data_IF_359166662004
#
_entry.id   IF_359166662004
#
_cell.length_a   1.000
_cell.length_b   1.000
_cell.length_c   1.000
_cell.angle_alpha   90.00
_cell.angle_beta   90.00
_cell.angle_gamma   90.00
#
_symmetry.space_group_name_H-M   'P 1'
#
loop_
_entity.id
_entity.type
_entity.pdbx_description
1 polymer ?
#
# COMPACT_ATOMS: atom_id res chain seq x y z
N UNK A 1 27.42 28.93 -50.10
CA UNK A 1 26.10 28.65 -50.02
C UNK A 1 26.90 27.59 -48.39
N UNK A 2 26.76 27.91 -47.33
CA UNK A 2 26.36 27.66 -45.93
C UNK A 2 25.83 26.11 -45.23
N UNK A 3 26.37 24.76 -45.25
CA UNK A 3 25.70 24.06 -44.39
C UNK A 3 26.66 23.62 -43.18
N UNK A 4 26.26 24.06 -41.85
CA UNK A 4 26.86 23.77 -40.84
C UNK A 4 26.61 21.98 -40.50
N UNK A 5 27.13 21.11 -39.94
CA UNK A 5 26.84 20.28 -39.24
C UNK A 5 26.91 20.97 -37.51
N UNK A 6 25.75 20.60 -36.96
CA UNK A 6 25.32 21.01 -35.68
C UNK A 6 24.95 19.39 -35.22
N UNK A 7 25.83 18.52 -34.29
CA UNK A 7 25.44 17.60 -33.63
C UNK A 7 25.21 17.89 -32.26
N UNK A 8 23.74 18.18 -32.13
CA UNK A 8 23.20 18.38 -30.63
C UNK A 8 22.84 16.99 -30.16
N UNK A 9 24.04 16.82 -28.82
CA UNK A 9 24.23 15.95 -28.09
C UNK A 9 22.88 15.99 -27.38
N UNK A 10 22.52 14.46 -27.22
CA UNK A 10 20.52 14.29 -26.08
C UNK A 10 20.96 14.55 -25.41
N UNK A 11 19.93 15.11 -24.73
CA UNK A 11 19.81 15.28 -23.16
C UNK A 11 18.27 14.35 -23.25
N UNK A 12 18.43 12.69 -23.29
CA UNK A 12 17.47 12.02 -22.84
C UNK A 12 16.70 12.53 -20.70
N UNK A 13 16.31 12.89 -20.98
CA UNK A 13 15.67 13.30 -19.59
C UNK A 13 15.11 11.94 -19.12
N UNK A 14 16.38 10.88 -18.67
CA UNK A 14 15.35 9.91 -18.00
C UNK A 14 14.51 10.56 -16.97
N UNK A 15 13.54 10.68 -16.82
CA UNK A 15 12.14 10.61 -15.70
C UNK A 15 12.65 9.07 -14.63
N UNK A 16 13.19 9.54 -13.53
CA UNK A 16 13.73 8.19 -12.29
C UNK A 16 11.64 7.63 -12.38
N UNK A 17 11.64 6.73 -13.05
CA UNK A 17 10.70 5.62 -12.19
C UNK A 17 10.40 5.80 -11.09
N UNK A 18 9.95 5.72 -10.11
CA UNK A 18 9.05 5.70 -8.54
C UNK A 18 9.62 3.99 -8.69
N UNK A 19 10.43 3.35 -8.90
CA UNK A 19 10.31 2.04 -8.67
C UNK A 19 9.03 1.76 -6.96
N UNK A 20 7.78 1.83 -6.96
CA UNK A 20 7.06 1.38 -6.67
C UNK A 20 6.61 -0.11 -6.37
N UNK A 21 7.68 -0.80 -5.75
CA UNK A 21 7.96 -2.12 -5.12
C UNK A 21 6.67 -1.94 -4.05
N UNK A 22 5.07 -2.54 -4.87
CA UNK A 22 3.75 -3.03 -4.32
C UNK A 22 4.11 -4.48 -4.15
N UNK A 23 3.92 -5.17 -3.19
CA UNK A 23 4.23 -7.01 -2.93
C UNK A 23 2.99 -6.77 -2.17
N UNK A 24 1.52 -7.29 -3.31
CA UNK A 24 0.49 -8.22 -2.29
C UNK A 24 -0.95 -8.54 -3.16
N UNK A 25 -0.35 -10.09 -3.52
CA UNK A 25 -1.37 -10.52 -4.67
C UNK A 25 -2.69 -10.84 -3.91
N UNK A 26 -3.66 -10.59 -3.83
CA UNK A 26 -4.97 -11.24 -4.80
C UNK A 26 -4.75 -10.79 -6.57
N UNK A 27 -4.40 -11.37 -7.40
CA UNK A 27 -4.21 -11.59 -8.70
C UNK A 27 -5.70 -10.75 -9.82
N UNK A 28 -6.43 -10.30 -8.81
CA UNK A 28 -7.64 -9.60 -9.31
C UNK A 28 -7.52 -8.81 -9.76
N UNK A 29 -8.10 -8.56 -11.18
CA UNK A 29 -8.33 -7.49 -12.04
C UNK A 29 -8.04 -5.69 -11.79
N UNK A 30 -9.50 -6.07 -10.81
CA UNK A 30 -9.04 -4.79 -9.80
C UNK A 30 -8.21 -4.48 -8.73
N UNK A 31 -7.70 -5.41 -8.45
CA UNK A 31 -5.71 -4.60 -7.33
C UNK A 31 -5.12 -4.63 -8.34
N UNK A 32 -4.59 -5.15 -9.66
CA UNK A 32 -4.10 -4.72 -10.91
C UNK A 32 -4.08 -2.97 -11.25
N UNK A 33 -5.61 -2.87 -11.63
CA UNK A 33 -5.90 -1.09 -11.52
C UNK A 33 -5.36 -0.19 -10.56
N UNK A 34 -5.70 -0.50 -9.12
CA UNK A 34 -5.86 -0.15 -8.09
C UNK A 34 -3.76 0.13 -8.14
N UNK A 35 -3.39 -1.14 -8.01
CA UNK A 35 -1.62 -0.69 -8.16
C UNK A 35 -0.88 0.17 -8.79
N UNK A 36 -1.55 0.27 -10.65
CA UNK A 36 -0.87 0.87 -11.27
C UNK A 36 -1.18 2.43 -11.39
N UNK A 37 -2.46 2.45 -10.88
CA UNK A 37 -2.59 3.94 -10.32
C UNK A 37 -2.86 4.62 -9.30
N UNK A 38 -2.47 4.28 -8.24
CA UNK A 38 -2.47 4.49 -6.52
C UNK A 38 -0.88 5.14 -6.51
N UNK A 39 -1.04 6.56 -6.52
CA UNK A 39 0.23 6.95 -6.07
C UNK A 39 0.47 7.82 -4.78
N UNK A 40 1.58 7.83 -4.07
CA UNK A 40 1.85 9.04 -2.89
C UNK A 40 1.43 10.23 -3.00
N UNK A 41 0.64 11.10 -2.45
CA UNK A 41 0.64 13.02 -3.24
C UNK A 41 1.61 13.16 -2.63
N UNK A 42 2.07 14.81 -3.51
CA UNK A 42 3.66 14.99 -3.31
C UNK A 42 3.61 16.12 -2.04
N UNK A 43 2.47 16.60 -1.83
CA UNK A 43 2.49 17.30 -0.20
C UNK A 43 2.98 16.44 0.95
N UNK A 44 2.83 14.73 0.38
CA UNK A 44 3.05 13.90 1.91
C UNK A 44 4.50 13.29 1.69
N UNK A 45 5.43 13.98 0.81
CA UNK A 45 6.65 13.21 0.88
C UNK A 45 7.44 13.79 1.69
N UNK A 46 7.21 14.44 2.72
CA UNK A 46 7.99 15.00 3.82
C UNK A 46 7.65 13.79 5.08
N UNK A 47 8.73 13.52 5.74
CA UNK A 47 9.17 12.81 6.62
C UNK A 47 8.07 12.34 7.41
N UNK A 48 7.78 11.10 7.92
CA UNK A 48 6.43 10.67 8.60
C UNK A 48 5.31 11.00 8.40
N UNK A 49 4.69 11.43 8.01
CA UNK A 49 3.41 11.27 7.06
C UNK A 49 2.79 9.80 7.12
N UNK A 50 2.30 9.45 7.46
CA UNK A 50 0.99 8.15 7.84
C UNK A 50 -0.08 8.20 7.74
N UNK A 51 -0.82 7.65 6.89
CA UNK A 51 -2.13 7.97 6.61
C UNK A 51 -2.77 6.32 6.04
N UNK A 52 -4.66 6.39 6.68
CA UNK A 52 -4.99 5.56 6.46
C UNK A 52 -6.42 6.14 5.61
N UNK A 53 -6.75 5.79 4.51
CA UNK A 53 -8.18 6.05 3.88
C UNK A 53 -8.89 5.02 3.98
N UNK A 54 -10.48 4.83 4.46
CA UNK A 54 -11.15 3.62 3.91
C UNK A 54 -12.94 4.39 3.47
N UNK A 55 -12.71 3.95 1.80
CA UNK A 55 -13.76 4.18 1.22
C UNK A 55 -14.84 2.79 1.51
N UNK A 56 -15.81 2.98 1.66
CA UNK A 56 -17.39 2.20 1.48
C UNK A 56 -18.16 2.39 0.03
N UNK A 57 -17.84 1.00 -0.23
CA UNK A 57 -18.44 1.12 -1.83
C UNK A 57 -19.65 0.34 -1.53
N UNK A 58 -21.18 1.12 -1.32
CA UNK A 58 -22.14 -0.01 -1.98
C UNK A 58 -22.23 -0.61 -3.19
N UNK A 59 -22.69 -2.04 -3.42
CA UNK A 59 -22.88 -2.22 -4.57
C UNK A 59 -24.52 -2.82 -4.35
N UNK A 60 -25.09 -2.58 -5.71
CA UNK A 60 -26.39 -3.15 -6.25
C UNK A 60 -26.42 -4.83 -6.46
N UNK A 61 -27.83 -5.42 -5.97
CA UNK A 61 -28.19 -6.54 -6.25
C UNK A 61 -27.48 -6.79 -7.61
N UNK A 62 -27.59 -6.18 -8.56
CA UNK A 62 -26.84 -6.60 -9.72
C UNK A 62 -25.40 -6.24 -10.28
N UNK A 63 -25.12 -6.31 -8.56
CA UNK A 63 -23.21 -6.07 -9.06
C UNK A 63 -23.06 -4.96 -9.58
N UNK A 64 -23.47 -3.76 -9.57
CA UNK A 64 -23.03 -2.71 -9.74
C UNK A 64 -22.50 -1.46 -8.74
N UNK A 65 -21.89 -0.54 -8.96
CA UNK A 65 -21.33 0.51 -8.02
C UNK A 65 -22.70 1.50 -7.36
N UNK A 66 -23.46 1.35 -6.31
CA UNK A 66 -24.73 2.56 -6.32
C UNK A 66 -23.80 3.70 -5.37
N UNK A 67 -23.23 3.42 -4.37
CA UNK A 67 -22.91 4.77 -3.77
C UNK A 67 -21.16 4.57 -3.16
N UNK A 68 -20.54 5.50 -2.65
CA UNK A 68 -19.16 5.53 -2.40
C UNK A 68 -19.62 6.52 -0.95
N UNK A 69 -19.03 6.60 0.12
CA UNK A 69 -18.51 6.93 1.19
C UNK A 69 -17.34 6.87 1.84
N UNK A 70 -17.09 8.28 2.37
CA UNK A 70 -15.46 8.51 2.94
C UNK A 70 -15.31 7.39 4.65
N UNK A 71 -15.62 6.85 4.55
CA UNK A 71 -15.69 5.63 5.97
C UNK A 71 -14.70 6.37 6.86
N UNK A 72 -13.34 6.54 6.61
CA UNK A 72 -12.43 7.13 7.31
C UNK A 72 -11.49 8.30 6.76
N UNK A 73 -11.34 9.47 7.29
CA UNK A 73 -10.44 10.45 6.56
C UNK A 73 -9.08 10.16 7.04
N UNK A 74 -7.80 10.77 6.35
CA UNK A 74 -6.47 10.80 6.70
C UNK A 74 -6.00 12.21 6.84
N UNK A 75 -6.11 12.63 5.47
CA UNK A 75 -5.15 14.06 5.09
C UNK A 75 -6.30 14.88 3.87
N UNK A 76 -6.26 15.64 3.32
CA UNK A 76 -7.21 16.03 2.68
C UNK A 76 -6.46 15.51 1.39
N UNK A 77 -4.60 15.13 1.06
CA UNK A 77 -4.34 15.13 -0.32
C UNK A 77 -3.96 13.35 -0.23
N UNK A 78 -4.62 12.85 0.90
CA UNK A 78 -4.60 11.16 0.73
C UNK A 78 -6.41 10.84 0.53
N UNK A 79 -6.85 11.53 1.18
CA UNK A 79 -8.37 11.35 0.69
C UNK A 79 -8.70 11.70 -1.01
N UNK A 80 -8.01 12.89 -1.37
CA UNK A 80 -8.42 13.53 -2.77
C UNK A 80 -7.90 11.87 -3.77
N UNK A 81 -6.14 11.70 -3.23
CA UNK A 81 -5.80 10.43 -4.36
C UNK A 81 -6.86 9.35 -4.06
N UNK A 82 -7.39 8.80 -2.81
CA UNK A 82 -7.97 7.69 -2.91
C UNK A 82 -9.43 7.76 -3.25
N UNK A 83 -9.77 8.84 -3.56
CA UNK A 83 -11.10 9.10 -4.31
C UNK A 83 -10.79 9.29 -5.89
N UNK A 84 -9.98 9.54 -6.74
CA UNK A 84 -9.51 9.78 -7.47
C UNK A 84 -9.20 8.03 -7.88
N UNK A 85 -8.56 7.63 -7.11
CA UNK A 85 -8.36 6.02 -7.63
C UNK A 85 -10.07 5.30 -7.58
N UNK A 86 -10.92 5.74 -6.76
CA UNK A 86 -12.07 5.14 -6.47
C UNK A 86 -12.95 5.78 -7.86
N UNK A 87 -12.70 6.74 -8.22
CA UNK A 87 -13.52 7.02 -9.60
C UNK A 87 -13.09 6.36 -10.73
N UNK A 88 -11.98 6.26 -11.15
CA UNK A 88 -10.93 5.16 -11.97
C UNK A 88 -11.67 4.01 -11.60
N UNK A 89 -11.78 3.57 -10.50
CA UNK A 89 -12.68 1.97 -10.73
C UNK A 89 -14.01 1.60 -11.15
N UNK A 90 -14.56 2.93 -10.86
CA UNK A 90 -16.37 2.96 -11.14
C UNK A 90 -16.44 3.30 -12.61
N UNK A 91 -15.43 3.97 -13.33
CA UNK A 91 -15.39 4.11 -14.84
C UNK A 91 -15.42 2.75 -15.32
N UNK A 92 -13.85 2.07 -14.66
CA UNK A 92 -13.54 0.68 -15.10
C UNK A 92 -14.15 -0.35 -14.97
N UNK A 93 -15.52 -0.37 -14.13
CA UNK A 93 -16.00 -1.26 -12.85
C UNK A 93 -16.61 -2.54 -14.00
N UNK A 94 -15.97 -3.30 -13.43
CA UNK A 94 -15.99 -5.35 -14.03
C UNK A 94 -16.85 -5.78 -12.60
N UNK A 95 -17.76 -6.33 -12.80
CA UNK A 95 -18.65 -7.53 -11.80
C UNK A 95 -17.91 -8.54 -10.87
N UNK A 96 -16.59 -8.89 -12.09
CA UNK A 96 -15.85 -9.87 -11.72
C UNK A 96 -14.99 -9.74 -10.74
N UNK A 97 -14.97 -7.89 -10.45
CA UNK A 97 -14.27 -7.70 -9.10
C UNK A 97 -14.54 -7.84 -7.78
N UNK A 98 -16.08 -8.62 -7.56
CA UNK A 98 -16.58 -9.03 -6.67
C UNK A 98 -16.36 -10.23 -6.66
N UNK A 99 -15.55 -11.36 -6.89
CA UNK A 99 -14.76 -12.30 -7.05
C UNK A 99 -16.06 -13.17 -6.76
N UNK A 100 -15.80 -13.80 -5.79
CA UNK A 100 -16.44 -14.65 -4.82
C UNK A 100 -17.66 -13.83 -4.05
N UNK A 101 -17.65 -12.59 -3.80
CA UNK A 101 -18.52 -11.97 -2.79
C UNK A 101 -19.76 -11.83 -3.71
N UNK A 102 -20.44 -11.48 -2.40
CA UNK A 102 -22.18 -11.40 -2.78
C UNK A 102 -22.62 -10.11 -3.53
N UNK A 103 -23.44 -9.81 -4.41
CA UNK A 103 -23.84 -8.46 -5.11
C UNK A 103 -24.70 -8.17 -3.66
N UNK A 104 -25.26 -6.89 -3.95
CA UNK A 104 -26.10 -6.67 -2.93
C UNK A 104 -25.71 -5.99 -1.91
N UNK A 105 -24.19 -6.45 -1.29
CA UNK A 105 -23.58 -5.67 -0.01
C UNK A 105 -22.81 -4.52 -0.07
N UNK A 106 -22.30 -4.16 1.07
CA UNK A 106 -21.06 -3.16 0.79
C UNK A 106 -19.78 -3.84 1.92
N UNK A 107 -18.84 -3.17 0.57
CA UNK A 107 -17.46 -3.50 0.98
C UNK A 107 -16.26 -2.22 0.85
N UNK A 108 -15.41 -2.11 1.76
CA UNK A 108 -14.42 -1.33 1.99
C UNK A 108 -13.13 -1.41 0.38
N UNK A 109 -12.39 -0.43 0.61
CA UNK A 109 -11.75 -0.30 -0.31
C UNK A 109 -10.93 0.64 0.99
N UNK A 110 -9.45 -0.57 0.97
CA UNK A 110 -8.49 0.21 2.53
C UNK A 110 -7.01 0.62 1.73
N UNK A 111 -6.43 1.87 1.55
CA UNK A 111 -5.47 2.72 1.18
C UNK A 111 -4.66 3.14 2.86
N UNK A 112 -3.93 2.74 2.48
CA UNK A 112 -2.74 2.74 3.73
C UNK A 112 -1.53 3.54 2.91
N UNK A 113 -0.55 4.58 3.62
CA UNK A 113 0.00 5.55 3.00
C UNK A 113 0.83 5.49 3.87
N UNK A 114 2.36 5.41 3.35
CA UNK A 114 3.69 5.49 4.58
C UNK A 114 4.55 6.37 3.71
N UNK A 115 5.21 7.80 4.03
CA UNK A 115 6.13 8.39 3.60
C UNK A 115 7.16 8.01 4.80
N UNK A 116 8.50 7.82 4.67
CA UNK A 116 9.48 7.62 5.06
C UNK A 116 10.89 8.29 4.80
N UNK A 117 11.96 9.23 5.50
CA UNK A 117 13.21 9.67 4.90
C UNK A 117 13.85 8.16 5.35
N UNK A 118 14.93 7.42 4.30
CA UNK A 118 15.53 6.69 4.61
C UNK A 118 15.74 5.66 3.50
N UNK A 119 16.40 4.72 3.69
CA UNK A 119 16.52 3.21 3.49
C UNK A 119 15.33 2.81 3.47
N UNK A 120 14.64 2.02 2.36
CA UNK A 120 13.92 1.01 2.50
C UNK A 120 14.02 0.19 3.45
N UNK A 121 13.37 -0.53 4.85
CA UNK A 121 13.54 -1.28 5.38
C UNK A 121 12.86 -2.46 4.38
N UNK A 122 13.31 -3.51 4.09
CA UNK A 122 13.66 -4.73 3.54
C UNK A 122 13.21 -6.06 4.35
N UNK A 123 12.89 -5.58 5.53
CA UNK A 123 13.01 -6.51 6.35
C UNK A 123 11.99 -7.14 5.86
N UNK A 124 11.96 -9.04 5.64
CA UNK A 124 10.68 -9.58 5.42
C UNK A 124 10.42 -10.38 6.31
N UNK A 125 9.27 -9.49 7.02
CA UNK A 125 9.11 -9.70 8.14
C UNK A 125 8.08 -11.20 7.98
N UNK A 126 7.45 -11.48 7.02
CA UNK A 126 6.66 -12.46 6.64
C UNK A 126 7.35 -13.80 7.05
N UNK A 127 8.50 -14.04 5.96
CA UNK A 127 9.73 -15.12 6.30
C UNK A 127 10.19 -14.88 7.56
N UNK A 128 10.64 -14.03 8.56
CA UNK A 128 10.72 -13.74 9.73
C UNK A 128 9.77 -14.87 10.67
N UNK A 129 8.64 -14.55 10.37
CA UNK A 129 7.33 -15.00 11.20
C UNK A 129 7.39 -16.39 10.85
N UNK A 130 7.30 -16.92 9.17
CA UNK A 130 7.24 -18.59 9.23
C UNK A 130 8.77 -18.93 9.64
N UNK A 131 9.89 -18.50 9.88
CA UNK A 131 11.24 -19.15 10.31
C UNK A 131 11.09 -19.26 12.00
N UNK A 132 10.64 -18.28 12.53
CA UNK A 132 9.81 -18.73 14.08
C UNK A 132 8.81 -19.73 14.37
N UNK A 133 7.92 -19.86 13.52
CA UNK A 133 6.83 -20.88 13.76
C UNK A 133 7.49 -22.06 13.52
N UNK A 134 8.09 -21.75 12.50
CA UNK A 134 9.40 -23.56 12.00
C UNK A 134 10.25 -23.98 13.00
N UNK A 135 10.81 -22.83 13.69
CA UNK A 135 11.34 -23.60 14.80
C UNK A 135 10.38 -23.28 16.42
N UNK A 136 9.18 -23.44 16.35
CA UNK A 136 8.45 -23.39 17.87
C UNK A 136 8.89 -22.02 18.34
N UNK A 137 9.29 -21.48 18.13
CA UNK A 137 9.32 -19.97 18.67
C UNK A 137 8.05 -19.28 18.69
N UNK A 138 6.74 -19.38 19.17
CA UNK A 138 5.60 -19.05 18.65
C UNK A 138 5.85 -17.58 19.50
N UNK A 139 6.35 -17.14 20.85
CA UNK A 139 5.77 -16.22 21.25
C UNK A 139 6.94 -14.86 20.37
N UNK A 140 7.78 -15.19 19.53
CA UNK A 140 8.25 -14.43 18.85
C UNK A 140 7.73 -13.82 17.40
N UNK A 141 7.00 -15.40 16.83
CA UNK A 141 6.24 -14.89 15.90
C UNK A 141 5.18 -13.66 16.04
N UNK A 142 4.46 -14.32 17.44
CA UNK A 142 3.35 -13.68 17.80
C UNK A 142 3.42 -11.99 18.15
N UNK A 143 4.76 -11.86 18.80
CA UNK A 143 4.97 -10.15 18.99
C UNK A 143 5.21 -9.88 17.48
N UNK A 144 5.55 -10.40 16.33
CA UNK A 144 5.90 -9.83 15.36
C UNK A 144 4.18 -9.40 14.56
N UNK A 145 3.66 -10.76 14.34
CA UNK A 145 1.97 -10.62 13.79
C UNK A 145 1.15 -9.61 14.59
N UNK A 146 1.59 -9.38 15.74
CA UNK A 146 0.86 -8.31 16.13
C UNK A 146 0.89 -6.67 15.93
N UNK A 147 2.05 -6.48 15.61
CA UNK A 147 2.74 -5.35 15.19
C UNK A 147 2.24 -5.08 13.77
N UNK A 148 1.99 -6.18 13.08
CA UNK A 148 1.66 -6.36 11.56
C UNK A 148 0.32 -5.97 11.15
N UNK A 149 -0.02 -6.78 12.55
CA UNK A 149 -1.88 -6.40 12.65
C UNK A 149 -2.32 -4.93 13.11
N UNK A 150 -1.34 -4.07 14.00
CA UNK A 150 -1.38 -2.82 14.07
C UNK A 150 -1.39 -2.09 13.09
N UNK A 151 -0.20 -2.21 12.62
CA UNK A 151 0.07 -1.67 11.55
C UNK A 151 -0.84 -1.57 10.33
N UNK A 152 -1.34 -2.69 9.70
CA UNK A 152 -2.76 -2.90 8.75
C UNK A 152 -3.83 -4.19 9.62
N UNK A 153 -4.53 -3.81 10.37
CA UNK A 153 -5.47 -4.31 11.12
C UNK A 153 -6.65 -4.69 9.92
N UNK A 154 -6.59 -4.19 8.64
CA UNK A 154 -7.21 -5.00 7.29
C UNK A 154 -6.75 -6.04 6.78
N UNK A 155 -5.73 -6.35 6.90
CA UNK A 155 -4.96 -7.57 6.20
C UNK A 155 -5.56 -8.99 6.60
N UNK A 156 -6.32 -9.65 6.42
CA UNK A 156 -6.55 -10.89 6.87
C UNK A 156 -6.13 -12.33 7.09
N UNK A 157 -4.60 -11.67 6.02
CA UNK A 157 -3.55 -12.83 5.93
C UNK A 157 -3.04 -13.01 7.61
N UNK A 158 -3.34 -11.85 8.52
CA UNK A 158 -1.89 -11.73 9.41
C UNK A 158 -2.78 -11.84 10.92
N UNK A 159 -4.56 -12.28 10.73
CA UNK A 159 -5.35 -12.82 11.66
C UNK A 159 -5.18 -14.27 11.19
N UNK A 160 -5.40 -14.91 10.11
CA UNK A 160 -4.95 -16.17 9.23
C UNK A 160 -4.07 -16.68 9.86
N UNK A 161 -2.64 -15.80 9.94
CA UNK A 161 -1.05 -16.28 10.49
C UNK A 161 -1.67 -16.37 11.94
N UNK A 162 -1.98 -15.35 12.95
CA UNK A 162 -1.88 -15.65 14.24
C UNK A 162 -2.87 -16.16 15.33
N UNK A 163 -4.23 -16.71 14.25
CA UNK A 163 -4.62 -18.31 14.60
C UNK A 163 -4.07 -19.20 14.75
N UNK A 164 -3.46 -19.55 13.51
CA UNK A 164 -2.12 -20.33 13.07
C UNK A 164 -1.29 -20.64 14.62
N UNK A 165 -0.54 -19.33 14.63
CA UNK A 165 -0.10 -19.69 15.76
C UNK A 165 -0.76 -19.81 17.38
N UNK A 166 -1.76 -19.58 17.50
CA UNK A 166 -2.73 -19.42 18.45
C UNK A 166 -3.19 -21.33 18.49
N UNK A 167 -3.49 -21.50 17.53
CA UNK A 167 -3.46 -23.26 17.15
C UNK A 167 -2.17 -24.35 18.00
N UNK A 168 -1.20 -23.82 17.76
CA UNK A 168 0.10 -24.16 17.75
C UNK A 168 0.36 -24.10 19.01
N UNK A 169 -0.10 -22.83 19.75
CA UNK A 169 -0.07 -23.09 21.12
C UNK A 169 -0.81 -23.33 21.91
N UNK A 170 -1.64 -24.30 21.36
CA UNK A 170 -3.01 -24.98 21.89
C UNK A 170 -4.28 -24.05 22.27
N UNK A 171 -4.17 -22.90 21.88
CA UNK A 171 -5.40 -21.80 22.48
C UNK A 171 -6.50 -21.92 21.46
N UNK A 172 -7.30 -22.92 21.47
CA UNK A 172 -8.04 -22.88 20.70
C UNK A 172 -9.24 -21.96 19.62
N UNK A 173 -9.55 -21.50 21.24
CA UNK A 173 -10.69 -20.54 21.23
C UNK A 173 -9.86 -19.18 20.35
N UNK A 174 -8.85 -18.58 21.02
CA UNK A 174 -8.03 -17.49 20.38
C UNK A 174 -8.10 -17.62 18.78
N UNK A 175 -7.26 -18.91 18.40
CA UNK A 175 -7.50 -19.70 17.01
C UNK A 175 -8.92 -19.00 16.23
N UNK A 176 -9.97 -19.88 16.55
CA UNK A 176 -11.21 -19.61 16.45
C UNK A 176 -11.32 -18.12 16.20
N UNK A 177 -11.52 -17.60 17.20
CA UNK A 177 -12.01 -15.85 17.10
C UNK A 177 -10.75 -15.37 15.75
N UNK A 178 -9.86 -15.51 15.63
CA UNK A 178 -9.04 -15.16 14.28
C UNK A 178 -9.64 -15.55 13.36
N UNK A 179 -9.72 -16.62 13.19
CA UNK A 179 -10.18 -17.24 12.27
C UNK A 179 -11.07 -16.89 11.38
N UNK A 180 -12.54 -16.46 12.21
CA UNK A 180 -13.44 -15.99 11.86
C UNK A 180 -13.11 -14.22 11.14
N UNK A 181 -12.08 -13.72 12.16
CA UNK A 181 -12.33 -12.57 12.13
C UNK A 181 -11.28 -11.93 10.30
N UNK A 182 -10.60 -13.19 10.42
CA UNK A 182 -9.99 -13.21 8.74
C UNK A 182 -10.99 -13.06 7.62
N UNK A 183 -11.93 -14.06 7.99
CA UNK A 183 -13.11 -14.64 7.41
C UNK A 183 -13.85 -13.34 6.80
N UNK A 184 -14.38 -12.43 7.94
CA UNK A 184 -14.92 -11.29 7.61
C UNK A 184 -14.35 -10.26 7.41
N UNK A 185 -12.78 -10.03 7.49
CA UNK A 185 -12.32 -9.10 6.50
C UNK A 185 -11.71 -9.26 5.07
N UNK A 186 -11.53 -10.87 4.61
CA UNK A 186 -11.73 -11.25 3.18
C UNK A 186 -12.97 -11.06 2.65
N UNK A 187 -14.05 -11.22 3.76
CA UNK A 187 -15.40 -10.82 2.60
C UNK A 187 -15.41 -9.64 2.63
N UNK A 188 -15.55 -8.58 3.59
CA UNK A 188 -15.84 -7.53 3.62
C UNK A 188 -14.49 -6.48 2.85
N UNK A 189 -13.41 -6.43 2.97
CA UNK A 189 -12.39 -5.81 2.40
C UNK A 189 -12.16 -6.52 0.59
N UNK A 190 -12.74 -5.52 -0.39
CA UNK A 190 -12.59 -6.20 -1.43
C UNK A 190 -11.03 -5.52 -2.09
N UNK A 191 -10.41 -4.59 -1.28
CA UNK A 191 -9.28 -4.03 -1.71
C UNK A 191 -8.32 -3.71 -0.51
N UNK A 192 -7.22 -4.27 -0.31
CA UNK A 192 -6.15 -3.56 0.67
C UNK A 192 -4.90 -2.86 0.10
N UNK A 193 -4.35 -1.55 -0.35
CA UNK A 193 -3.45 -1.09 -0.94
C UNK A 193 -2.89 -0.66 -0.19
N UNK A 194 -1.51 -0.63 -0.23
CA UNK A 194 -0.28 -0.21 0.37
C UNK A 194 0.64 0.55 -0.44
N UNK A 195 0.65 1.77 0.00
CA UNK A 195 1.73 2.56 -0.96
C UNK A 195 2.93 3.33 0.33
N UNK A 196 4.24 2.81 -0.04
CA UNK A 196 5.31 3.08 0.97
C UNK A 196 6.29 3.67 -0.16
N UNK A 197 6.34 5.01 0.17
CA UNK A 197 7.81 5.98 -0.37
C UNK A 197 8.70 6.47 0.47
N UNK A 198 10.37 6.51 -0.14
CA UNK A 198 10.98 6.51 0.69
C UNK A 198 11.76 7.77 0.00
N UNK A 199 11.95 8.53 1.17
CA UNK A 199 12.77 9.70 0.82
C UNK A 199 14.51 9.74 0.95
N UNK A 200 15.15 10.39 0.02
CA UNK A 200 16.36 10.51 0.13
C UNK A 200 16.95 12.16 0.54
N UNK A 201 17.14 12.79 1.51
CA UNK A 201 17.16 13.87 2.25
C UNK A 201 17.87 14.73 1.20
N UNK A 202 17.50 15.69 0.67
CA UNK A 202 18.96 16.35 -0.48
C UNK A 202 19.77 17.02 0.62
N UNK A 203 21.02 17.05 0.59
CA UNK A 203 22.26 17.64 0.95
C UNK A 203 22.14 19.08 0.70
N UNK A 204 21.29 20.38 1.55
CA UNK A 204 21.63 21.51 1.78
C UNK A 204 22.93 22.12 0.92
N UNK A 205 22.15 22.46 -0.04
CA UNK A 205 23.40 23.15 -1.12
C UNK A 205 23.75 24.03 -0.47
N UNK A 206 24.33 24.95 0.26
CA UNK A 206 24.85 26.32 0.94
C UNK A 206 25.00 26.82 -0.48
N UNK A 207 24.16 28.14 -0.78
CA UNK A 207 24.42 28.99 -1.71
C UNK A 207 25.54 29.94 -1.65
N UNK A 208 26.44 30.30 -2.76
CA UNK A 208 27.80 30.74 -2.48
C UNK A 208 28.69 30.45 -1.30
N UNK A 209 29.47 29.40 -2.22
CA UNK A 209 31.02 28.96 -2.06
C UNK A 209 31.68 29.52 -3.22
N UNK A 210 31.93 30.97 -4.53
CA UNK A 210 33.04 30.98 -5.27
C UNK A 210 34.02 30.87 -4.89
N UNK A 211 34.17 29.54 -4.86
CA UNK A 211 35.84 29.02 -5.14
C UNK A 211 36.71 30.10 -6.28
N UNK A 212 37.72 31.18 -5.23
CA UNK A 212 38.07 32.15 -6.74
C UNK A 212 39.30 31.03 -7.29
N UNK A 213 39.23 30.85 -8.17
CA UNK A 213 40.20 30.24 -8.82
C UNK A 213 41.24 31.27 -9.23
N UNK A 214 42.68 31.61 -8.25
CA UNK A 214 43.26 32.49 -8.12
C UNK A 214 44.34 31.93 -10.04
N UNK A 215 44.38 32.52 -10.95
CA UNK A 215 45.12 32.12 -11.85
C UNK A 215 46.42 32.56 -11.30
N UNK A 216 47.60 31.34 -11.63
CA UNK A 216 48.99 31.73 -11.73
C UNK A 216 49.51 31.27 -13.20
#
# INVERSE_FOLDING_TARGET
>A
MKIRFFVVLGFFFILCFVASAQEQESSGSLNKLVRENLKLPSPELFDGNKGRVILSLKVTEEGLPDSVFLAQSASESFDAESLRVMELIIQNWDPTFLENRPSGDEYLLVFSFYSQIGKPDYTDTQGLIEKFIKKEKFEKAFDLINQEIEENPFNWKNYATRSEIYRLMGKTEDSQRDFMTAKQIKKKVLVSAEVKAFGVPRPITKPGTIVGISRN
#
